data_IF_718632352026
#
_entry.id   IF_718632352026
#
_cell.length_a   1.000
_cell.length_b   1.000
_cell.length_c   1.000
_cell.angle_alpha   90.00
_cell.angle_beta   90.00
_cell.angle_gamma   90.00
#
_symmetry.space_group_name_H-M   'P 1'
#
loop_
_entity.id
_entity.type
_entity.pdbx_description
1 polymer ?
#
# COMPACT_ATOMS: atom_id res chain seq x y z
N UNK A 1 -2.76 36.05 -51.35
CA UNK A 1 -3.13 37.05 -51.04
C UNK A 1 -4.69 36.83 -50.26
N UNK A 2 -5.54 37.00 -49.11
CA UNK A 2 -5.25 37.15 -47.89
C UNK A 2 -6.38 36.95 -47.41
N UNK A 3 -6.27 36.34 -45.84
CA UNK A 3 -7.39 35.99 -44.72
C UNK A 3 -7.71 34.86 -44.61
N UNK A 4 -7.14 34.26 -43.03
CA UNK A 4 -7.61 35.25 -41.98
C UNK A 4 -6.37 34.95 -41.15
N UNK A 5 -5.60 35.99 -40.17
CA UNK A 5 -4.83 35.89 -39.26
C UNK A 5 -5.71 36.59 -37.81
N UNK A 6 -5.63 35.85 -37.42
CA UNK A 6 -6.23 35.61 -35.51
C UNK A 6 -7.14 35.35 -35.44
N UNK A 7 -7.19 35.19 -33.80
CA UNK A 7 -6.54 35.60 -32.94
C UNK A 7 -6.61 33.96 -31.37
N UNK A 8 -5.03 34.52 -30.78
CA UNK A 8 -5.29 34.63 -29.59
C UNK A 8 -5.14 33.07 -28.96
N UNK A 9 -4.36 32.53 -28.99
CA UNK A 9 -3.95 31.57 -28.14
C UNK A 9 -3.23 32.27 -26.50
N UNK A 10 -4.40 32.48 -25.88
CA UNK A 10 -4.72 32.74 -24.27
C UNK A 10 -3.62 31.74 -23.48
N UNK A 11 -2.39 32.79 -22.65
CA UNK A 11 -1.08 32.14 -21.72
C UNK A 11 -2.48 31.38 -20.94
N UNK A 12 -2.52 29.73 -21.15
CA UNK A 12 -3.00 29.00 -20.17
C UNK A 12 -2.10 29.86 -18.83
N UNK A 13 -2.49 30.21 -17.88
CA UNK A 13 -1.79 30.30 -16.81
C UNK A 13 -1.46 28.99 -16.31
N UNK A 14 -0.24 28.06 -16.51
CA UNK A 14 0.23 27.48 -15.58
C UNK A 14 0.51 27.90 -14.18
N UNK A 15 -0.74 27.38 -13.61
CA UNK A 15 -0.84 27.98 -12.10
C UNK A 15 0.51 26.75 -11.75
N UNK A 16 1.50 27.00 -11.55
CA UNK A 16 2.75 26.41 -11.06
C UNK A 16 1.96 26.45 -9.08
N UNK A 17 1.20 25.71 -8.67
CA UNK A 17 0.97 25.57 -7.49
C UNK A 17 2.21 25.03 -7.09
N UNK A 18 2.33 25.13 -5.59
CA UNK A 18 4.15 25.27 -5.26
C UNK A 18 3.92 24.04 -5.14
N UNK A 19 5.08 23.22 -5.90
CA UNK A 19 5.10 21.86 -5.97
C UNK A 19 5.68 20.75 -4.43
N UNK A 20 5.00 20.84 -3.54
CA UNK A 20 5.42 20.33 -2.19
C UNK A 20 4.18 19.50 -1.22
N UNK A 21 4.57 18.37 -1.09
CA UNK A 21 3.15 17.89 -0.37
C UNK A 21 3.31 18.55 0.97
N UNK A 22 2.20 18.39 1.77
CA UNK A 22 1.78 19.28 2.78
C UNK A 22 2.05 18.38 3.94
N UNK A 23 1.90 18.70 5.04
CA UNK A 23 2.11 17.78 6.19
C UNK A 23 1.02 17.07 6.66
N UNK A 24 -0.16 17.20 6.71
CA UNK A 24 -1.66 16.61 6.37
C UNK A 24 -1.80 15.74 5.41
N UNK A 25 -1.48 15.72 3.95
CA UNK A 25 -0.94 14.87 3.17
C UNK A 25 -0.28 13.79 3.40
N UNK A 26 1.05 13.99 3.75
CA UNK A 26 2.06 13.04 4.30
C UNK A 26 1.48 11.94 5.43
N UNK A 27 0.42 12.89 6.58
CA UNK A 27 0.00 11.94 7.49
C UNK A 27 -0.65 11.03 6.93
N UNK A 28 -1.65 11.79 6.03
CA UNK A 28 -3.01 11.14 5.17
C UNK A 28 -2.65 9.84 4.56
N UNK A 29 -1.25 9.92 3.57
CA UNK A 29 -0.63 8.28 3.73
C UNK A 29 -0.47 7.14 4.24
N UNK A 30 0.65 8.00 5.47
CA UNK A 30 0.24 6.48 6.96
C UNK A 30 -0.68 6.34 6.99
N UNK A 31 -1.48 6.77 7.52
CA UNK A 31 -3.29 6.67 7.59
C UNK A 31 -3.73 5.69 6.49
N UNK A 32 -4.42 6.22 5.83
CA UNK A 32 -4.53 5.07 4.45
C UNK A 32 -3.56 4.04 4.35
N UNK A 33 -2.42 4.00 4.57
CA UNK A 33 -1.61 2.64 4.43
C UNK A 33 -1.69 2.00 6.01
N UNK A 34 -1.77 2.10 7.18
CA UNK A 34 -2.27 1.64 7.91
C UNK A 34 -3.85 1.25 7.51
N UNK A 35 -4.61 2.00 7.02
CA UNK A 35 -6.27 1.66 7.44
C UNK A 35 -6.14 0.16 6.20
N UNK A 36 -5.63 0.43 4.95
CA UNK A 36 -5.75 -0.31 3.71
C UNK A 36 -4.84 -1.67 4.58
N UNK A 37 -3.67 -2.13 5.43
CA UNK A 37 -3.29 -3.05 6.00
C UNK A 37 -4.45 -3.76 7.31
N UNK A 38 -5.48 -3.06 7.79
CA UNK A 38 -6.60 -3.56 8.65
C UNK A 38 -7.49 -3.84 7.79
N UNK A 39 -7.54 -4.22 6.16
CA UNK A 39 -8.20 -4.41 5.31
C UNK A 39 -9.69 -3.86 5.68
N UNK A 40 -9.45 -2.56 5.62
CA UNK A 40 -10.78 -1.08 5.84
C UNK A 40 -10.80 -0.89 4.01
N UNK A 41 -9.83 -1.57 3.57
CA UNK A 41 -10.28 -1.00 1.71
C UNK A 41 -9.43 -1.94 0.85
N UNK A 42 -10.47 -2.92 -0.23
CA UNK A 42 -9.79 -3.57 -1.13
C UNK A 42 -8.69 -2.89 -1.81
N UNK A 43 -7.48 -4.23 -1.89
CA UNK A 43 -6.50 -3.40 -2.70
C UNK A 43 -7.07 -3.06 -4.27
N UNK A 44 -6.56 -1.71 -5.04
CA UNK A 44 -7.41 -1.68 -6.51
C UNK A 44 -6.99 -2.15 -7.24
N UNK A 45 -5.77 -2.74 -7.27
CA UNK A 45 -5.31 -3.95 -8.38
C UNK A 45 -5.32 -5.03 -8.48
N UNK A 46 -5.56 -5.90 -6.92
CA UNK A 46 -5.88 -7.30 -7.74
C UNK A 46 -7.48 -7.65 -6.57
N UNK A 47 -8.28 -6.19 -6.43
CA UNK A 47 -9.52 -6.64 -5.45
C UNK A 47 -9.76 -7.16 -4.08
N UNK A 48 -8.12 -7.82 -3.78
CA UNK A 48 -8.20 -8.60 -2.79
C UNK A 48 -7.85 -7.53 -1.82
N UNK A 49 -8.46 -7.81 -0.57
CA UNK A 49 -8.77 -7.57 0.94
C UNK A 49 -7.45 -8.09 1.35
N UNK A 50 -5.90 -7.20 1.59
CA UNK A 50 -5.12 -7.67 2.46
C UNK A 50 -5.16 -7.30 3.85
N UNK A 51 -4.34 -7.92 4.76
CA UNK A 51 -4.59 -7.77 6.30
C UNK A 51 -3.12 -7.99 6.61
N UNK A 52 -2.45 -7.59 6.83
CA UNK A 52 -1.14 -7.23 7.91
C UNK A 52 -1.44 -6.46 8.94
N UNK A 53 -1.21 -7.18 10.38
CA UNK A 53 -1.13 -6.26 11.15
C UNK A 53 0.22 -5.87 11.31
N UNK A 54 1.06 -6.64 11.25
CA UNK A 54 2.74 -5.80 10.91
C UNK A 54 2.80 -4.56 10.22
N UNK A 55 2.14 -4.19 9.22
CA UNK A 55 2.15 -3.30 8.74
C UNK A 55 1.18 -1.95 8.97
N UNK A 56 0.12 -2.51 9.30
CA UNK A 56 -0.99 -1.59 10.30
C UNK A 56 0.28 -0.70 11.60
N UNK A 57 1.10 -1.48 12.24
CA UNK A 57 1.63 -1.43 13.13
C UNK A 57 2.87 -0.01 13.11
N UNK A 58 3.68 -0.65 11.95
CA UNK A 58 4.42 0.25 11.18
C UNK A 58 3.95 1.55 11.26
N UNK A 59 2.75 1.52 10.11
CA UNK A 59 1.81 2.83 10.07
C UNK A 59 1.73 3.73 11.22
N UNK A 60 1.19 2.94 12.28
CA UNK A 60 0.74 3.86 13.87
C UNK A 60 2.38 4.38 14.24
N UNK A 61 3.43 3.42 14.30
CA UNK A 61 4.46 4.21 14.85
C UNK A 61 4.99 5.05 14.35
N UNK A 62 5.24 4.91 12.50
CA UNK A 62 5.11 6.49 11.62
C UNK A 62 4.82 7.51 12.08
N UNK A 63 3.45 7.48 12.47
CA UNK A 63 2.75 8.55 12.84
C UNK A 63 2.76 9.19 14.10
N UNK A 64 2.75 8.38 15.34
CA UNK A 64 3.63 8.58 16.44
C UNK A 64 5.15 9.24 16.54
N UNK A 65 6.07 8.68 15.80
CA UNK A 65 6.92 9.28 15.34
C UNK A 65 7.37 10.49 15.27
N UNK A 66 5.86 10.69 14.28
CA UNK A 66 6.01 11.84 13.42
C UNK A 66 5.43 12.91 14.47
N UNK A 67 4.50 12.73 15.39
CA UNK A 67 3.87 13.36 15.88
C UNK A 67 5.04 13.80 17.28
N UNK A 68 5.83 13.00 17.30
CA UNK A 68 7.51 13.53 18.62
C UNK A 68 8.34 14.27 18.09
N UNK A 69 8.20 13.95 16.47
CA UNK A 69 9.37 14.42 15.94
C UNK A 69 9.27 16.00 15.61
N UNK A 70 7.85 16.33 15.57
CA UNK A 70 6.80 17.49 14.93
C UNK A 70 6.66 18.38 16.20
N UNK A 71 7.06 18.19 17.35
CA UNK A 71 6.37 18.45 18.39
C UNK A 71 6.61 19.84 18.84
N UNK A 72 6.11 20.85 18.77
CA UNK A 72 6.30 22.21 18.41
C UNK A 72 6.45 23.15 17.23
N UNK A 73 6.38 22.53 16.49
CA UNK A 73 5.95 22.70 14.98
C UNK A 73 4.89 22.78 14.51
N UNK A 74 3.74 21.93 14.89
CA UNK A 74 2.83 22.27 14.91
C UNK A 74 2.14 22.99 15.00
N UNK A 75 0.84 23.53 14.27
CA UNK A 75 -0.58 24.28 14.65
C UNK A 75 -1.52 23.23 15.57
N UNK A 76 -2.35 23.88 16.16
CA UNK A 76 -3.17 23.51 16.98
C UNK A 76 -4.33 22.24 15.72
N UNK A 77 -4.20 23.10 14.80
CA UNK A 77 -5.27 22.29 14.21
C UNK A 77 -4.52 20.56 13.42
N UNK A 78 -3.29 20.82 13.11
CA UNK A 78 -2.58 19.89 12.83
C UNK A 78 -2.33 18.53 14.05
N UNK A 79 -1.84 19.42 15.21
CA UNK A 79 -1.80 18.54 16.42
C UNK A 79 -3.16 17.61 16.85
N UNK A 80 -4.11 18.43 16.33
CA UNK A 80 -5.71 17.14 17.00
C UNK A 80 -6.28 16.65 15.79
N UNK A 81 -5.70 16.85 14.81
CA UNK A 81 -5.97 15.75 13.97
C UNK A 81 -4.99 14.82 13.57
N UNK A 82 -3.71 15.06 13.37
CA UNK A 82 -3.08 13.67 14.01
C UNK A 82 -2.94 13.13 15.51
N UNK A 83 -3.46 13.56 16.49
CA UNK A 83 -3.95 13.05 17.76
C UNK A 83 -4.84 12.18 17.16
N UNK A 84 -6.15 12.69 16.12
CA UNK A 84 -7.29 11.63 16.04
C UNK A 84 -7.36 10.59 15.54
N UNK A 85 -6.56 10.48 14.40
CA UNK A 85 -5.91 10.24 13.48
C UNK A 85 -5.58 8.59 13.93
N UNK A 86 -4.47 8.82 14.36
CA UNK A 86 -3.14 8.14 15.51
C UNK A 86 -4.35 7.11 16.42
N UNK A 87 -5.62 7.69 17.20
CA UNK A 87 -6.11 7.22 17.65
C UNK A 87 -7.16 5.89 17.12
N UNK A 88 -8.15 7.12 16.11
CA UNK A 88 -8.81 5.91 15.11
C UNK A 88 -8.35 5.16 14.68
N UNK A 89 -6.88 4.61 14.16
CA UNK A 89 -6.11 3.50 13.88
C UNK A 89 -5.53 2.34 14.45
N UNK A 90 -5.57 3.42 16.11
CA UNK A 90 -5.06 2.30 17.24
C UNK A 90 -6.45 1.93 17.37
N UNK A 91 -7.48 2.58 17.42
CA UNK A 91 -8.91 1.74 17.70
C UNK A 91 -9.18 0.31 16.50
N UNK A 92 -9.23 0.91 15.79
CA UNK A 92 -9.29 0.10 14.26
C UNK A 92 -8.62 -1.31 14.66
N UNK A 93 -7.28 -0.87 15.14
CA UNK A 93 -5.88 -2.12 14.78
C UNK A 93 -6.82 -2.84 16.12
N UNK A 94 -6.85 -2.78 17.25
CA UNK A 94 -7.05 -3.20 18.46
C UNK A 94 -8.68 -3.94 18.36
N UNK A 95 -9.68 -3.58 17.01
CA UNK A 95 -10.45 -4.04 17.06
C UNK A 95 -10.27 -5.43 15.87
N UNK A 96 -9.67 -5.03 14.82
CA UNK A 96 -9.10 -5.93 13.89
C UNK A 96 -8.89 -7.13 14.23
N UNK A 97 -7.30 -6.56 15.14
CA UNK A 97 -6.88 -8.27 15.98
C UNK A 97 -7.61 -8.83 16.67
N UNK A 98 -8.86 -8.29 16.86
CA UNK A 98 -10.35 -8.99 18.06
C UNK A 98 -11.07 -10.09 16.82
N UNK A 99 -11.02 -9.40 15.90
CA UNK A 99 -11.99 -9.96 14.47
C UNK A 99 -11.41 -11.23 14.26
N UNK A 100 -11.71 -12.77 14.03
CA UNK A 100 -11.68 -13.73 13.87
C UNK A 100 -11.49 -14.15 12.33
N UNK A 101 -12.23 -13.65 11.59
CA UNK A 101 -12.00 -12.96 10.10
C UNK A 101 -10.68 -12.40 9.43
N UNK A 102 -10.24 -11.55 10.27
CA UNK A 102 -9.43 -10.61 9.96
C UNK A 102 -8.11 -10.90 10.14
N UNK A 103 -8.15 -11.96 11.21
CA UNK A 103 -6.87 -13.23 11.50
C UNK A 103 -6.31 -14.16 10.36
N UNK A 104 -7.95 -14.55 9.98
CA UNK A 104 -7.79 -15.86 8.92
C UNK A 104 -7.66 -15.03 7.36
N UNK A 105 -7.92 -14.09 7.58
CA UNK A 105 -7.12 -13.01 6.22
C UNK A 105 -5.89 -12.65 6.30
N UNK A 106 -5.29 -11.92 7.39
CA UNK A 106 -4.01 -11.71 7.08
C UNK A 106 -2.96 -13.38 7.29
N UNK A 107 -3.49 -14.38 8.06
CA UNK A 107 -3.04 -15.49 7.89
C UNK A 107 -2.97 -16.11 6.16
N UNK A 108 -3.85 -15.77 5.50
CA UNK A 108 -3.74 -16.04 4.19
C UNK A 108 -2.85 -15.52 3.35
N UNK A 109 -2.78 -14.07 3.64
CA UNK A 109 -1.99 -12.88 3.22
C UNK A 109 -0.55 -13.18 3.69
N UNK A 110 -0.06 -13.61 4.11
CA UNK A 110 1.09 -14.35 4.82
C UNK A 110 1.38 -15.45 4.29
N UNK A 111 0.28 -15.92 3.85
CA UNK A 111 0.75 -17.45 3.02
C UNK A 111 1.18 -17.13 1.71
N UNK A 112 0.46 -16.04 0.78
CA UNK A 112 0.65 -16.10 -0.34
C UNK A 112 1.81 -14.88 -0.27
N UNK A 113 2.24 -14.21 -0.05
CA UNK A 113 3.73 -14.16 0.28
C UNK A 113 4.50 -14.75 -0.14
N UNK A 114 4.52 -15.97 0.15
CA UNK A 114 5.71 -16.96 0.45
C UNK A 114 5.09 -17.68 -0.63
N UNK A 115 4.27 -18.03 -1.41
CA UNK A 115 4.63 -18.39 -2.40
C UNK A 115 4.57 -17.94 -3.72
N UNK A 116 5.08 -16.41 -4.20
CA UNK A 116 5.28 -15.90 -4.82
C UNK A 116 6.03 -15.61 -5.29
N UNK A 117 7.61 -16.32 -4.45
CA UNK A 117 8.86 -16.98 -5.30
C UNK A 117 8.29 -18.17 -6.27
N UNK A 118 8.34 -18.93 -7.24
CA UNK A 118 8.63 -19.63 -7.41
C UNK A 118 9.90 -19.38 -9.06
N UNK A 119 11.29 -19.33 -8.77
CA UNK A 119 12.07 -19.90 -9.73
C UNK A 119 12.03 -19.63 -11.12
N UNK A 120 12.14 -18.23 -11.55
CA UNK A 120 12.94 -17.83 -12.97
C UNK A 120 14.10 -17.34 -12.22
N UNK A 121 14.97 -18.64 -12.10
CA UNK A 121 16.50 -18.89 -12.35
C UNK A 121 16.11 -19.15 -14.15
N UNK A 122 16.29 -17.65 -14.96
CA UNK A 122 16.16 -18.33 -16.39
C UNK A 122 17.80 -18.65 -16.31
N UNK A 123 17.97 -19.85 -17.12
CA UNK A 123 18.68 -20.61 -17.08
C UNK A 123 19.14 -19.55 -18.65
N UNK A 124 20.75 -19.58 -19.21
CA UNK A 124 20.97 -18.77 -20.54
C UNK A 124 20.07 -19.04 -21.64
N UNK A 125 19.67 -20.35 -21.79
CA UNK A 125 18.54 -21.31 -22.87
C UNK A 125 17.48 -21.13 -23.12
N UNK A 126 16.40 -20.92 -21.75
CA UNK A 126 15.19 -20.21 -22.02
C UNK A 126 14.30 -21.30 -22.22
N UNK A 127 14.94 -22.74 -21.77
CA UNK A 127 13.46 -23.92 -21.12
C UNK A 127 12.80 -23.92 -19.78
N UNK A 128 11.29 -24.15 -19.51
CA UNK A 128 11.75 -24.50 -18.07
C UNK A 128 12.09 -25.04 -17.52
N UNK A 129 12.74 -25.55 -16.39
CA UNK A 129 13.11 -26.50 -15.33
C UNK A 129 11.77 -26.59 -14.48
N UNK A 130 10.65 -27.34 -15.32
CA UNK A 130 9.71 -28.27 -14.71
C UNK A 130 8.85 -28.93 -15.66
N UNK A 131 9.24 -30.33 -15.84
CA UNK A 131 9.02 -31.42 -16.23
C UNK A 131 9.37 -32.97 -15.56
N UNK A 132 9.23 -32.97 -15.00
CA UNK A 132 8.92 -34.46 -13.88
C UNK A 132 7.83 -34.77 -14.30
N UNK A 133 7.48 -35.30 -15.50
CA UNK A 133 6.47 -36.69 -15.97
C UNK A 133 6.64 -37.92 -16.04
N UNK A 134 7.29 -38.84 -15.21
CA UNK A 134 6.19 -39.85 -14.79
C UNK A 134 6.47 -40.64 -16.19
N UNK A 135 7.10 -42.20 -15.92
CA UNK A 135 6.45 -43.31 -16.17
C UNK A 135 6.83 -44.33 -15.62
N UNK A 136 5.98 -45.13 -14.54
CA UNK A 136 6.86 -46.65 -13.92
C UNK A 136 7.06 -47.60 -14.71
N UNK A 137 8.42 -48.20 -14.90
CA UNK A 137 8.90 -49.22 -15.38
C UNK A 137 8.51 -50.41 -14.70
N UNK A 138 7.23 -50.99 -14.67
CA UNK A 138 7.29 -52.50 -13.83
C UNK A 138 8.08 -53.69 -13.81
N UNK A 139 8.32 -54.28 -13.05
CA UNK A 139 8.87 -55.36 -12.52
C UNK A 139 8.93 -56.52 -12.85
N UNK A 140 9.74 -57.23 -13.70
CA UNK A 140 9.90 -58.79 -14.33
C UNK A 140 8.72 -59.26 -14.60
N UNK A 141 8.59 -60.43 -15.36
CA UNK A 141 9.68 -61.87 -14.61
C UNK A 141 11.08 -61.86 -15.76
#
# INVERSE_FOLDING_TARGET
>A
MSEEASPGVEPGEEQEAPHGISFMELVSVFFNQGAMALGAMPHPMTGQVYVSFEAAQESISILELLKEKTRGNLDDQEDRALTALIDELKIAFVHAVRDPRARELAQRTAQASHEEEPSRILTPDGRPASSAESQPRIIIP
#
